data_IF_347161752877
#
_entry.id   IF_347161752877
#
_cell.length_a   1.000
_cell.length_b   1.000
_cell.length_c   1.000
_cell.angle_alpha   90.00
_cell.angle_beta   90.00
_cell.angle_gamma   90.00
#
_symmetry.space_group_name_H-M   'P 1'
#
loop_
_entity.id
_entity.type
_entity.pdbx_description
1 polymer ?
#
# COMPACT_ATOMS: atom_id res chain seq x y z
N UNK A 1 -30.24 -15.63 44.37
CA UNK A 1 -29.58 -15.92 43.13
C UNK A 1 -28.99 -14.99 42.48
N UNK A 2 -27.82 -14.53 43.08
CA UNK A 2 -27.02 -13.42 42.55
C UNK A 2 -25.96 -13.59 41.39
N UNK A 3 -26.52 -13.30 40.23
CA UNK A 3 -25.72 -13.45 38.80
C UNK A 3 -24.53 -12.60 39.10
N UNK A 4 -23.36 -12.98 39.05
CA UNK A 4 -21.65 -12.51 39.17
C UNK A 4 -22.06 -12.33 37.51
N UNK A 5 -21.90 -10.88 37.24
CA UNK A 5 -21.32 -10.05 35.75
C UNK A 5 -19.74 -10.27 35.89
N UNK A 6 -19.49 -11.49 34.73
CA UNK A 6 -18.40 -11.34 34.11
C UNK A 6 -17.69 -10.34 33.91
N UNK A 7 -16.73 -9.01 34.25
CA UNK A 7 -16.44 -8.14 33.54
C UNK A 7 -15.19 -8.97 32.60
N UNK A 8 -15.42 -9.22 31.32
CA UNK A 8 -13.99 -9.53 30.35
C UNK A 8 -13.06 -8.03 30.15
N UNK A 9 -11.84 -8.24 31.14
CA UNK A 9 -10.77 -7.36 30.55
C UNK A 9 -10.59 -7.36 29.09
N UNK A 10 -11.11 -6.08 28.79
CA UNK A 10 -11.00 -6.28 27.01
C UNK A 10 -9.30 -5.47 27.14
N UNK A 11 -8.15 -6.91 26.29
CA UNK A 11 -7.21 -6.55 26.24
C UNK A 11 -7.21 -5.14 25.50
N UNK A 12 -6.38 -4.41 26.27
CA UNK A 12 -6.41 -2.58 25.20
C UNK A 12 -5.57 -3.37 23.73
N UNK A 13 -6.47 -2.71 22.69
CA UNK A 13 -5.82 -2.80 21.59
C UNK A 13 -4.65 -2.40 21.30
N UNK A 14 -3.43 -3.10 20.57
CA UNK A 14 -2.27 -2.13 20.60
C UNK A 14 -2.06 -0.82 20.24
N UNK A 15 -2.10 0.19 20.98
CA UNK A 15 -2.06 2.02 20.95
C UNK A 15 -1.58 1.78 19.52
N UNK A 16 -1.95 2.50 19.08
CA UNK A 16 -0.80 3.33 17.89
C UNK A 16 0.46 3.37 18.17
N UNK A 17 1.31 2.51 17.42
CA UNK A 17 2.49 2.25 17.51
C UNK A 17 3.46 3.28 17.38
N UNK A 18 4.30 3.79 18.02
CA UNK A 18 5.12 5.20 17.65
C UNK A 18 5.74 4.44 16.75
N UNK A 19 5.40 5.36 15.84
CA UNK A 19 6.04 4.72 13.98
C UNK A 19 7.61 5.35 13.95
N UNK A 20 8.21 6.57 14.99
CA UNK A 20 9.24 6.93 14.80
C UNK A 20 10.68 6.01 15.28
N UNK A 21 10.48 4.99 15.90
CA UNK A 21 11.05 3.56 15.97
C UNK A 21 10.87 3.02 15.47
N UNK A 22 10.05 2.45 13.94
CA UNK A 22 9.97 1.12 13.17
C UNK A 22 11.61 1.24 12.92
N UNK A 23 11.85 -0.24 13.12
CA UNK A 23 13.04 -1.17 12.78
C UNK A 23 12.48 -1.89 11.68
N UNK A 24 13.30 -2.37 11.19
CA UNK A 24 12.87 -4.15 10.21
C UNK A 24 12.48 -4.86 11.21
N UNK A 25 13.21 -5.37 12.06
CA UNK A 25 12.18 -6.09 13.07
C UNK A 25 10.79 -6.05 13.52
N UNK A 26 10.01 -4.62 13.49
CA UNK A 26 9.06 -4.64 13.94
C UNK A 26 8.23 -5.16 12.42
N UNK A 27 8.99 -4.36 11.50
CA UNK A 27 8.20 -4.99 10.07
C UNK A 27 7.89 -6.55 10.08
N UNK A 28 9.23 -7.18 10.44
CA UNK A 28 9.26 -8.50 10.43
C UNK A 28 8.07 -9.01 11.17
N UNK A 29 7.91 -8.42 12.22
CA UNK A 29 6.84 -8.93 13.25
C UNK A 29 5.21 -8.65 12.81
N UNK A 30 4.98 -7.47 12.53
CA UNK A 30 3.59 -7.07 11.67
C UNK A 30 3.77 -8.59 10.36
N UNK A 31 4.69 -8.71 9.46
CA UNK A 31 4.43 -9.94 8.47
C UNK A 31 4.22 -11.31 8.85
N UNK A 32 5.11 -11.47 10.06
CA UNK A 32 4.71 -12.98 10.60
C UNK A 32 3.70 -12.84 11.26
N UNK A 33 2.28 -12.09 11.71
CA UNK A 33 1.67 -12.26 12.67
C UNK A 33 0.54 -13.24 12.37
N UNK A 34 0.13 -14.12 13.33
CA UNK A 34 -1.16 -15.15 13.21
C UNK A 34 -1.91 -14.58 13.16
N UNK A 35 -2.53 -13.59 13.40
CA UNK A 35 -4.06 -12.94 13.51
C UNK A 35 -4.10 -12.05 12.00
N UNK A 36 -3.14 -11.67 11.63
CA UNK A 36 -3.38 -11.03 10.21
C UNK A 36 -3.15 -11.83 9.33
N UNK A 37 -2.82 -12.77 9.21
CA UNK A 37 -2.99 -14.21 8.52
C UNK A 37 -3.92 -14.75 8.35
N UNK A 38 -4.73 -15.05 9.60
CA UNK A 38 -5.78 -15.47 9.37
C UNK A 38 -6.64 -14.68 8.77
N UNK A 39 -7.25 -13.26 8.95
CA UNK A 39 -7.99 -11.92 8.23
C UNK A 39 -7.43 -12.28 6.79
N UNK A 40 -6.23 -12.20 6.62
CA UNK A 40 -5.88 -12.47 5.24
C UNK A 40 -6.01 -13.72 4.57
N UNK A 41 -6.22 -15.24 4.94
CA UNK A 41 -6.67 -16.45 4.39
C UNK A 41 -8.36 -16.69 4.22
N UNK A 42 -9.28 -15.43 5.36
CA UNK A 42 -10.63 -15.07 5.16
C UNK A 42 -10.78 -14.14 3.77
N UNK A 43 -10.02 -13.24 3.05
CA UNK A 43 -10.03 -12.41 2.07
C UNK A 43 -9.61 -13.08 0.86
N UNK A 44 -8.32 -14.13 0.79
CA UNK A 44 -7.77 -13.98 0.11
C UNK A 44 -8.56 -15.06 -1.51
N UNK A 45 -9.06 -15.88 -1.21
CA UNK A 45 -9.98 -16.75 -2.38
C UNK A 45 -10.75 -15.25 -2.85
N UNK A 46 -11.57 -14.33 -2.55
CA UNK A 46 -12.43 -13.58 -2.93
C UNK A 46 -11.53 -12.58 -4.02
N UNK A 47 -10.30 -11.90 -2.93
CA UNK A 47 -9.42 -11.26 -3.67
C UNK A 47 -8.73 -11.74 -4.98
N UNK A 48 -8.36 -12.83 -5.43
CA UNK A 48 -8.41 -13.93 -6.34
C UNK A 48 -9.61 -13.88 -7.24
N UNK A 49 -10.79 -14.00 -7.26
CA UNK A 49 -11.40 -14.54 -8.13
C UNK A 49 -12.07 -13.05 -8.83
N UNK A 50 -11.97 -11.67 -7.58
CA UNK A 50 -11.98 -10.38 -8.53
C UNK A 50 -10.76 -10.30 -9.15
N UNK A 51 -9.49 -10.13 -8.55
CA UNK A 51 -8.51 -9.74 -9.36
C UNK A 51 -7.97 -10.89 -9.79
N UNK A 52 -7.97 -11.54 -11.34
CA UNK A 52 -7.69 -12.43 -11.68
C UNK A 52 -6.41 -11.72 -13.10
N UNK A 53 -5.22 -11.14 -12.14
CA UNK A 53 -4.17 -10.92 -12.55
C UNK A 53 -2.87 -12.39 -12.73
N UNK A 54 -2.88 -12.28 -13.62
CA UNK A 54 -2.00 -13.60 -13.89
C UNK A 54 -0.48 -12.85 -13.74
N UNK A 55 0.38 -13.44 -13.08
CA UNK A 55 1.85 -13.11 -12.87
C UNK A 55 2.58 -12.57 -14.19
N UNK A 56 3.19 -11.17 -13.94
CA UNK A 56 3.71 -10.99 -15.32
C UNK A 56 3.09 -10.67 -16.50
N UNK A 57 1.94 -10.72 -16.39
CA UNK A 57 1.23 -9.84 -17.91
C UNK A 57 0.78 -8.69 -17.89
N UNK A 58 0.56 -7.96 -16.64
CA UNK A 58 -0.33 -6.59 -16.56
C UNK A 58 0.91 -5.50 -15.82
N UNK A 59 1.70 -5.74 -15.07
CA UNK A 59 2.83 -4.80 -14.91
C UNK A 59 2.17 -4.56 -13.58
N UNK A 60 1.34 -4.66 -12.59
CA UNK A 60 0.48 -4.32 -11.35
C UNK A 60 1.27 -4.82 -10.47
N UNK A 61 1.31 -4.76 -9.45
CA UNK A 61 1.81 -5.46 -7.90
C UNK A 61 1.64 -6.72 -8.09
N UNK A 62 2.95 -7.13 -7.75
CA UNK A 62 2.67 -8.67 -7.51
C UNK A 62 2.27 -9.24 -6.53
N UNK A 63 1.56 -10.28 -5.94
CA UNK A 63 1.11 -11.06 -5.49
C UNK A 63 1.58 -10.89 -4.02
N UNK A 64 2.62 -10.94 -3.57
CA UNK A 64 3.49 -10.98 -2.07
C UNK A 64 2.99 -9.44 -1.98
N UNK A 65 3.33 -8.72 -2.72
CA UNK A 65 3.40 -7.62 -2.21
C UNK A 65 2.57 -7.00 -2.22
N UNK A 66 1.21 -7.27 -3.00
CA UNK A 66 -0.32 -7.17 -2.53
C UNK A 66 -0.65 -7.56 -1.24
N UNK A 67 -0.01 -9.09 -0.84
CA UNK A 67 -0.36 -9.25 0.69
C UNK A 67 0.31 -8.76 1.83
N UNK A 68 1.83 -8.25 1.49
CA UNK A 68 2.32 -7.54 2.61
C UNK A 68 2.01 -6.03 2.35
N UNK A 69 0.95 -5.20 1.71
CA UNK A 69 0.58 -4.26 2.09
C UNK A 69 -0.71 -3.95 2.46
N UNK A 70 -1.44 -5.47 2.70
CA UNK A 70 -2.73 -6.05 3.34
C UNK A 70 -2.34 -6.08 4.40
N UNK A 71 -1.26 -6.39 4.82
CA UNK A 71 -0.93 -6.81 6.62
C UNK A 71 -0.08 -5.74 6.58
N UNK A 72 0.37 -4.77 6.32
CA UNK A 72 0.97 -3.47 6.80
C UNK A 72 -0.29 -2.81 7.08
N UNK A 73 -1.15 -2.35 6.36
CA UNK A 73 -2.80 -1.76 6.61
C UNK A 73 -3.05 -2.71 7.44
N UNK A 74 -3.54 -3.38 7.78
CA UNK A 74 -3.62 -4.27 8.95
C UNK A 74 -3.09 -4.03 10.38
N UNK A 75 -1.90 -3.75 10.03
CA UNK A 75 -1.08 -3.43 11.25
C UNK A 75 -1.45 -1.86 11.54
N UNK A 76 -0.88 -1.03 11.03
CA UNK A 76 -1.28 0.28 10.87
C UNK A 76 -2.54 0.88 11.07
N UNK A 77 -3.33 0.43 10.86
CA UNK A 77 -4.43 1.12 10.85
C UNK A 77 -4.88 2.32 10.45
N UNK A 78 -4.70 2.92 9.11
CA UNK A 78 -5.18 4.07 9.04
C UNK A 78 -6.51 4.29 8.69
N UNK A 79 -6.61 5.65 9.18
CA UNK A 79 -7.85 6.34 9.29
C UNK A 79 -8.10 7.18 7.66
N UNK A 80 -6.95 7.37 7.24
CA UNK A 80 -6.72 8.30 6.16
C UNK A 80 -5.38 8.06 5.59
N UNK A 81 -6.12 7.19 4.53
CA UNK A 81 -5.02 6.81 3.43
C UNK A 81 -5.13 7.24 1.86
N UNK A 82 -3.93 7.21 1.38
CA UNK A 82 -3.65 7.81 -0.07
C UNK A 82 -2.96 6.73 -0.72
N UNK A 83 -2.98 6.41 -2.09
CA UNK A 83 -2.40 5.94 -2.85
C UNK A 83 -2.38 6.72 -4.51
N UNK A 84 -0.72 6.28 -4.95
CA UNK A 84 -0.77 7.32 -6.02
C UNK A 84 -0.12 5.81 -7.20
N UNK A 85 -1.15 5.84 -8.03
CA UNK A 85 -1.16 5.15 -9.31
C UNK A 85 -1.84 3.63 -9.00
N UNK A 86 -3.26 3.87 -9.78
CA UNK A 86 -4.25 2.78 -8.91
C UNK A 86 -4.18 1.71 -9.98
N UNK A 87 -3.93 2.30 -11.61
CA UNK A 87 -3.93 1.45 -12.73
C UNK A 87 -4.95 0.34 -12.86
N UNK A 88 -4.51 -1.22 -12.54
CA UNK A 88 -5.91 -1.93 -12.59
C UNK A 88 -6.09 -2.18 -11.17
N UNK A 89 -5.77 -1.04 -10.37
CA UNK A 89 -6.73 -1.56 -8.79
C UNK A 89 -6.45 -2.90 -8.10
N UNK A 90 -5.32 -3.30 -8.69
CA UNK A 90 -4.50 -4.57 -7.74
C UNK A 90 -4.07 -4.41 -6.76
N UNK A 91 -3.49 -3.07 -5.89
CA UNK A 91 -3.24 -3.10 -4.46
C UNK A 91 -4.30 -1.96 -4.39
N UNK A 92 -4.71 -1.44 -4.71
CA UNK A 92 -5.98 -0.45 -4.25
C UNK A 92 -7.21 -1.91 -3.42
N UNK A 93 -7.46 -3.24 -4.26
CA UNK A 93 -8.47 -3.74 -3.78
C UNK A 93 -7.99 -4.90 -2.47
N UNK A 94 -6.84 -5.15 -2.29
CA UNK A 94 -5.88 -5.77 -1.58
C UNK A 94 -5.79 -4.64 0.02
N UNK A 95 -5.84 -3.23 -0.29
CA UNK A 95 -5.74 -2.10 0.44
C UNK A 95 -6.99 -1.74 1.17
N UNK A 96 -8.57 -1.71 0.34
CA UNK A 96 -9.41 -1.79 0.91
C UNK A 96 -9.78 -3.11 1.66
N UNK A 97 -9.64 -4.54 1.84
CA UNK A 97 -9.96 -5.71 1.74
C UNK A 97 -9.10 -5.67 3.01
N UNK A 98 -7.99 -4.82 3.39
CA UNK A 98 -7.26 -4.72 4.64
C UNK A 98 -8.58 -3.80 5.33
N UNK A 99 -8.74 -2.88 5.01
CA UNK A 99 -9.18 -1.60 5.64
C UNK A 99 -10.50 -2.26 5.96
N UNK A 100 -11.60 -2.95 5.13
CA UNK A 100 -12.98 -3.62 5.67
C UNK A 100 -12.60 -4.39 6.73
N UNK A 101 -11.61 -4.70 7.21
CA UNK A 101 -11.46 -5.77 8.10
C UNK A 101 -10.99 -5.14 9.98
N UNK A 102 -11.01 -3.71 9.83
CA UNK A 102 -10.92 -2.96 11.15
C UNK A 102 -12.17 -2.75 11.78
N UNK A 103 -12.41 -2.62 13.39
CA UNK A 103 -13.41 -1.96 14.09
C UNK A 103 -12.58 -0.95 14.14
N UNK A 104 -12.97 0.35 12.90
CA UNK A 104 -12.96 1.70 13.38
C UNK A 104 -14.10 2.45 13.73
N UNK A 105 -13.13 3.66 14.77
CA UNK A 105 -14.02 4.43 15.52
C UNK A 105 -15.23 5.48 14.35
N UNK A 106 -14.12 5.28 13.05
CA UNK A 106 -14.93 6.14 12.06
C UNK A 106 -15.01 5.27 10.78
N UNK A 107 -15.16 5.30 9.82
CA UNK A 107 -15.36 4.93 8.26
C UNK A 107 -13.79 5.41 8.11
N UNK A 108 -12.80 4.44 7.80
CA UNK A 108 -11.76 4.81 7.29
C UNK A 108 -11.71 4.70 5.00
N UNK A 109 -11.01 6.02 5.13
CA UNK A 109 -11.32 6.63 3.84
C UNK A 109 -10.11 6.52 3.34
N UNK A 110 -9.79 6.09 1.59
CA UNK A 110 -8.90 5.85 0.49
C UNK A 110 -9.18 7.14 -0.60
N UNK A 111 -8.25 7.71 -0.99
CA UNK A 111 -8.29 8.03 -2.33
C UNK A 111 -6.70 7.88 -2.86
N UNK A 112 -7.36 7.34 -3.95
CA UNK A 112 -6.58 6.63 -5.27
C UNK A 112 -6.72 7.80 -6.17
N UNK A 113 -5.18 8.04 -6.69
CA UNK A 113 -5.13 9.21 -8.03
C UNK A 113 -4.13 8.28 -8.69
N UNK A 114 -4.58 8.22 -10.08
CA UNK A 114 -3.97 8.60 -11.39
C UNK A 114 -4.03 9.18 -12.31
N UNK A 115 -3.51 9.11 -13.52
CA UNK A 115 -3.27 10.31 -14.64
C UNK A 115 -4.46 9.83 -15.34
N UNK A 116 -4.55 8.81 -15.88
CA UNK A 116 -5.92 8.05 -16.48
C UNK A 116 -6.93 8.05 -15.44
N UNK A 117 -7.93 7.82 -16.53
CA UNK A 117 -9.40 7.83 -15.74
C UNK A 117 -9.35 5.81 -15.97
N UNK A 118 -8.94 5.36 -15.08
CA UNK A 118 -8.89 4.03 -14.95
C UNK A 118 -10.37 3.38 -14.78
N UNK A 119 -11.22 3.95 -14.68
CA UNK A 119 -12.73 3.35 -14.52
C UNK A 119 -13.80 3.41 -15.62
N UNK A 120 -13.51 4.53 -16.36
CA UNK A 120 -14.47 4.97 -17.28
C UNK A 120 -14.09 5.12 -19.00
N UNK A 121 -12.65 4.97 -18.87
CA UNK A 121 -11.70 5.38 -19.99
C UNK A 121 -12.01 4.29 -21.04
N UNK A 122 -12.52 4.11 -22.26
CA UNK A 122 -12.22 3.02 -22.82
C UNK A 122 -10.83 2.54 -23.24
N UNK A 123 -10.16 3.11 -22.98
CA UNK A 123 -8.19 2.82 -23.47
C UNK A 123 -7.78 2.15 -21.80
N UNK A 124 -8.45 2.17 -20.42
CA UNK A 124 -8.02 2.06 -19.13
C UNK A 124 -7.33 0.31 -19.48
N UNK A 125 -6.44 0.29 -18.17
CA UNK A 125 -5.53 -0.71 -18.94
C UNK A 125 -5.91 -2.08 -18.16
N UNK A 126 -7.29 -1.96 -17.23
CA UNK A 126 -7.60 -2.88 -16.92
C UNK A 126 -8.24 -4.10 -18.15
N UNK A 127 -8.89 -2.78 -19.28
CA UNK A 127 -9.73 -3.33 -20.02
C UNK A 127 -8.58 -4.68 -21.47
N UNK A 128 -7.70 -3.86 -21.41
CA UNK A 128 -6.62 -3.78 -22.49
C UNK A 128 -6.02 -5.23 -22.13
N UNK A 129 -5.81 -5.80 -20.25
CA UNK A 129 -5.44 -6.99 -20.22
C UNK A 129 -6.20 -7.93 -19.99
N UNK A 130 -7.62 -7.41 -19.99
CA UNK A 130 -8.52 -8.30 -20.06
C UNK A 130 -9.12 -8.82 -18.93
N UNK A 131 -9.25 -7.89 -17.83
CA UNK A 131 -9.90 -7.72 -16.73
C UNK A 131 -11.41 -7.85 -16.82
N UNK A 132 -12.22 -8.44 -16.71
CA UNK A 132 -13.62 -8.21 -16.54
C UNK A 132 -14.44 -6.96 -15.88
N UNK A 133 -13.73 -6.48 -15.09
CA UNK A 133 -14.03 -5.27 -14.10
C UNK A 133 -13.12 -4.23 -13.27
N UNK A 134 -13.85 -2.81 -13.48
CA UNK A 134 -12.55 -2.03 -13.64
C UNK A 134 -12.33 -1.91 -12.41
N UNK A 135 -11.51 -1.23 -11.33
CA UNK A 135 -11.03 -1.30 -10.26
C UNK A 135 -12.24 -0.45 -9.11
N UNK A 136 -13.16 0.29 -9.81
CA UNK A 136 -14.35 0.64 -9.15
C UNK A 136 -15.13 -0.61 -8.25
N UNK A 137 -15.38 -1.15 -9.68
CA UNK A 137 -16.49 -2.43 -9.84
C UNK A 137 -16.16 -3.54 -9.07
N UNK A 138 -14.77 -3.61 -8.98
CA UNK A 138 -14.05 -4.88 -7.97
C UNK A 138 -13.83 -4.11 -6.41
N UNK A 139 -13.88 -3.24 -6.06
CA UNK A 139 -14.02 -2.83 -4.81
C UNK A 139 -15.95 -2.54 -4.27
N UNK A 140 -16.34 -1.89 -5.17
CA UNK A 140 -17.89 -2.26 -4.90
C UNK A 140 -18.14 -4.02 -4.26
N UNK A 141 -17.77 -4.48 -4.90
CA UNK A 141 -18.10 -6.09 -5.10
C UNK A 141 -17.46 -6.66 -3.65
N UNK A 142 -16.78 -5.85 -3.01
CA UNK A 142 -16.32 -6.05 -1.59
C UNK A 142 -17.13 -6.03 -0.73
N UNK A 143 -18.04 -4.90 -1.21
CA UNK A 143 -18.89 -4.22 -0.48
C UNK A 143 -18.60 -3.72 1.67
N UNK A 144 -17.18 -3.26 1.05
CA UNK A 144 -16.51 -2.47 2.34
C UNK A 144 -17.26 -1.88 2.98
N UNK A 145 -17.30 -1.49 3.91
CA UNK A 145 -17.88 0.00 4.60
C UNK A 145 -16.22 0.83 4.64
N UNK A 146 -16.17 1.20 3.93
CA UNK A 146 -15.05 2.26 3.29
C UNK A 146 -15.15 3.69 2.51
N UNK A 147 -15.00 4.62 2.91
CA UNK A 147 -15.05 5.99 2.00
C UNK A 147 -13.89 5.45 0.94
N UNK A 148 -14.03 5.57 -0.51
CA UNK A 148 -13.24 5.34 -1.32
C UNK A 148 -13.63 6.27 -2.69
N UNK A 149 -12.35 7.31 -3.03
CA UNK A 149 -12.41 8.24 -3.93
C UNK A 149 -11.40 8.19 -4.79
N UNK A 150 -11.73 8.02 -6.11
CA UNK A 150 -10.73 7.95 -7.31
C UNK A 150 -10.63 9.03 -8.10
N UNK A 151 -9.36 9.68 -8.07
CA UNK A 151 -8.85 10.89 -8.75
C UNK A 151 -8.52 10.57 -9.80
N UNK A 152 -8.89 11.28 -11.41
CA UNK A 152 -8.23 11.31 -12.36
C UNK A 152 -7.46 12.56 -12.36
N UNK A 153 -6.07 12.62 -11.77
CA UNK A 153 -4.97 13.53 -12.00
C UNK A 153 -3.40 13.66 -12.12
N UNK A 154 -2.74 14.56 -12.61
CA UNK A 154 -1.23 14.00 -11.90
C UNK A 154 -1.12 14.35 -10.75
N UNK A 155 -0.38 13.26 -10.37
CA UNK A 155 0.60 13.64 -8.76
C UNK A 155 0.58 14.62 -8.19
N UNK A 156 1.49 15.67 -9.16
CA UNK A 156 2.22 16.73 -9.02
C UNK A 156 0.90 17.91 -8.25
N UNK A 157 0.31 17.67 -9.77
CA UNK A 157 -1.19 18.87 -9.28
C UNK A 157 -2.27 18.49 -8.03
N UNK A 158 -2.36 17.00 -8.01
CA UNK A 158 -2.95 16.30 -6.65
C UNK A 158 -1.87 16.90 -5.23
N UNK A 159 -1.04 16.64 -5.22
CA UNK A 159 -0.19 16.97 -4.06
C UNK A 159 -0.21 18.41 -3.73
N UNK A 160 -0.49 19.76 -5.16
CA UNK A 160 -0.49 20.90 -5.19
C UNK A 160 -1.60 21.45 -4.63
N UNK A 161 -2.98 20.83 -4.56
CA UNK A 161 -4.28 21.18 -4.81
C UNK A 161 -5.02 20.64 -3.41
N UNK A 162 -4.46 19.38 -2.59
CA UNK A 162 -4.84 18.69 -1.85
C UNK A 162 -4.79 19.73 -0.52
N UNK A 163 -5.75 19.81 0.41
CA UNK A 163 -5.38 20.02 1.80
C UNK A 163 -5.59 19.17 2.68
N UNK A 164 -5.80 17.83 2.63
CA UNK A 164 -6.02 16.73 3.28
C UNK A 164 -4.62 16.34 3.91
N UNK A 165 -4.41 15.31 4.78
CA UNK A 165 -3.11 14.60 5.22
C UNK A 165 -3.47 13.25 5.53
N UNK A 166 -2.26 11.79 5.34
CA UNK A 166 -2.99 11.44 5.66
C UNK A 166 -2.21 10.53 6.55
N UNK A 167 -2.49 9.12 7.12
CA UNK A 167 -2.09 8.15 7.87
C UNK A 167 -1.12 7.10 7.18
N UNK A 168 -1.41 7.06 5.77
CA UNK A 168 -0.26 5.87 5.29
C UNK A 168 -0.57 6.27 3.85
N UNK A 169 0.62 6.57 3.02
CA UNK A 169 0.65 6.62 1.77
C UNK A 169 0.89 5.23 0.77
N UNK A 170 0.69 5.03 -0.14
CA UNK A 170 1.48 4.20 -0.90
C UNK A 170 1.44 4.34 -2.09
N UNK A 171 3.27 4.58 -3.03
CA UNK A 171 3.58 5.29 -3.87
C UNK A 171 4.01 4.01 -4.85
N UNK A 172 3.36 4.04 -5.77
CA UNK A 172 3.30 3.01 -7.01
C UNK A 172 2.77 3.49 -7.99
N UNK A 173 3.28 4.86 -8.36
CA UNK A 173 3.01 5.71 -9.74
C UNK A 173 4.01 5.88 -11.30
N UNK A 174 4.59 6.80 -11.36
CA UNK A 174 5.54 7.06 -12.36
C UNK A 174 7.11 6.31 -11.80
N UNK A 175 7.57 5.59 -12.51
CA UNK A 175 8.83 5.01 -12.31
C UNK A 175 10.44 6.04 -12.49
N UNK A 176 10.00 6.97 -12.85
CA UNK A 176 10.91 8.23 -13.81
C UNK A 176 11.62 8.75 -12.21
N UNK A 177 12.90 8.96 -12.18
CA UNK A 177 13.32 9.65 -11.40
C UNK A 177 13.16 10.74 -10.46
N UNK A 178 12.85 11.73 -11.61
CA UNK A 178 12.30 13.23 -11.03
C UNK A 178 10.68 13.08 -10.48
N UNK A 179 9.81 12.22 -11.15
CA UNK A 179 8.71 11.99 -10.69
C UNK A 179 8.16 11.40 -9.61
N UNK A 180 9.46 10.37 -9.47
CA UNK A 180 8.90 9.60 -7.77
C UNK A 180 9.71 10.21 -6.95
N UNK A 181 10.71 11.39 -7.29
CA UNK A 181 11.09 12.13 -6.28
C UNK A 181 10.46 13.15 -5.75
N UNK A 182 9.39 13.89 -6.70
CA UNK A 182 8.49 14.74 -6.21
C UNK A 182 7.39 14.26 -5.46
N UNK A 183 7.20 12.76 -5.62
CA UNK A 183 6.12 12.07 -5.13
C UNK A 183 6.55 11.60 -3.71
N UNK A 184 7.68 11.33 -3.44
CA UNK A 184 8.20 11.21 -2.06
C UNK A 184 8.18 12.77 -1.31
N UNK A 185 8.84 13.39 -1.79
CA UNK A 185 8.77 14.86 -1.13
C UNK A 185 7.41 15.01 -0.50
N UNK A 186 6.62 15.25 -1.91
CA UNK A 186 5.06 15.83 -1.62
C UNK A 186 4.35 15.41 -0.47
N UNK A 187 4.75 13.57 -0.35
CA UNK A 187 4.06 13.02 0.31
C UNK A 187 4.59 12.88 2.03
N UNK A 188 6.03 13.50 2.13
CA UNK A 188 6.30 13.70 3.43
C UNK A 188 6.01 15.27 4.06
N UNK A 189 5.21 16.01 3.01
CA UNK A 189 4.36 17.47 3.68
C UNK A 189 3.03 17.07 4.23
N UNK A 190 2.23 15.92 3.21
CA UNK A 190 0.87 15.50 3.39
C UNK A 190 0.54 14.57 4.72
N UNK A 191 1.99 13.32 4.75
CA UNK A 191 2.34 12.43 5.91
C UNK A 191 2.27 13.03 7.11
N UNK A 192 1.21 12.39 8.08
CA UNK A 192 0.63 12.83 9.44
C UNK A 192 1.87 12.08 10.03
N UNK A 193 2.30 13.20 11.41
CA UNK A 193 3.76 12.75 12.12
C UNK A 193 3.94 11.80 12.60
N UNK A 194 2.78 10.48 12.51
CA UNK A 194 2.92 9.29 12.45
C UNK A 194 2.75 8.23 11.53
N UNK A 195 2.51 8.69 10.16
CA UNK A 195 2.08 8.17 9.34
C UNK A 195 3.77 7.16 8.24
N UNK A 196 2.69 6.47 7.71
CA UNK A 196 3.94 5.61 7.23
C UNK A 196 3.51 5.96 5.63
N UNK A 197 4.82 6.07 4.71
CA UNK A 197 4.92 6.32 3.37
C UNK A 197 5.82 4.46 3.37
N UNK A 198 5.01 4.05 2.05
CA UNK A 198 4.96 2.84 1.35
C UNK A 198 5.55 2.67 0.05
N UNK A 199 6.55 2.65 -0.45
CA UNK A 199 7.15 2.97 -1.95
C UNK A 199 7.64 1.11 -2.73
N UNK A 200 6.58 1.61 -3.57
CA UNK A 200 7.15 0.19 -4.99
C UNK A 200 7.82 0.15 -5.52
N UNK A 201 8.17 -0.22 -6.43
CA UNK A 201 9.47 -0.55 -6.76
C UNK A 201 10.79 0.07 -7.14
N UNK A 202 10.93 -0.17 -5.55
CA UNK A 202 12.53 0.30 -4.90
C UNK A 202 13.51 -1.03 -5.18
N UNK A 203 14.91 -1.05 -5.93
CA UNK A 203 15.43 -2.05 -6.43
C UNK A 203 16.58 -1.27 -6.36
N UNK A 204 17.64 -1.91 -5.11
CA UNK A 204 18.29 -1.63 -4.80
C UNK A 204 19.79 -1.98 -5.61
N UNK A 205 20.64 -0.14 -5.90
CA UNK A 205 21.42 -0.45 -7.27
C UNK A 205 20.48 -0.56 -8.47
N UNK A 206 19.57 -0.41 -8.60
CA UNK A 206 18.82 -0.10 -10.14
C UNK A 206 18.85 -1.96 -10.68
N UNK A 207 19.00 -2.72 -9.63
CA UNK A 207 19.37 -4.19 -10.26
C UNK A 207 18.39 -4.70 -9.97
N UNK A 208 18.08 -5.50 -11.26
CA UNK A 208 16.63 -6.70 -11.52
C UNK A 208 16.50 -7.27 -9.97
N UNK A 209 15.84 -7.92 -9.55
CA UNK A 209 15.20 -8.61 -8.47
C UNK A 209 14.54 -9.92 -9.19
N UNK A 210 14.34 -10.03 -10.03
CA UNK A 210 13.52 -10.89 -10.88
C UNK A 210 13.97 -11.05 -12.12
N UNK A 211 14.47 -12.45 -12.34
CA UNK A 211 15.15 -12.89 -13.82
C UNK A 211 14.39 -12.25 -15.12
N UNK A 212 13.06 -12.12 -14.65
CA UNK A 212 12.20 -11.48 -15.98
C UNK A 212 11.85 -10.02 -16.74
N UNK A 213 12.54 -9.39 -15.85
CA UNK A 213 12.20 -8.30 -15.93
C UNK A 213 13.77 -7.17 -15.85
N UNK A 214 14.00 -5.55 -16.26
CA UNK A 214 14.69 -5.42 -16.19
C UNK A 214 14.57 -4.35 -14.85
N UNK A 215 15.96 -4.03 -14.29
CA UNK A 215 16.28 -3.22 -13.12
C UNK A 215 15.31 -1.79 -13.13
N UNK A 216 14.91 -1.32 -12.27
CA UNK A 216 14.56 -0.20 -11.86
C UNK A 216 15.51 1.17 -11.53
N UNK A 217 15.34 1.65 -11.85
CA UNK A 217 16.29 3.18 -11.06
C UNK A 217 15.69 4.20 -10.21
N UNK A 218 14.75 4.65 -10.95
CA UNK A 218 14.29 5.47 -10.80
C UNK A 218 13.33 5.71 -9.20
N UNK A 219 12.69 4.79 -8.76
CA UNK A 219 12.21 5.19 -7.25
C UNK A 219 13.62 4.74 -5.94
N UNK A 220 14.43 3.77 -6.51
CA UNK A 220 15.58 3.83 -5.61
C UNK A 220 16.30 5.02 -5.73
N UNK A 221 16.85 6.00 -6.16
CA UNK A 221 17.49 6.68 -6.90
C UNK A 221 17.11 7.95 -6.00
N UNK A 222 15.64 8.00 -6.14
CA UNK A 222 14.90 9.18 -5.81
C UNK A 222 14.29 9.33 -3.95
N UNK A 223 14.56 7.87 -3.67
CA UNK A 223 14.57 7.65 -2.15
C UNK A 223 15.91 8.18 -1.51
N UNK A 224 16.99 7.55 -2.34
CA UNK A 224 18.46 7.60 -1.77
C UNK A 224 18.80 9.29 -1.84
N UNK A 225 18.35 10.02 -3.08
CA UNK A 225 18.43 11.14 -2.68
C UNK A 225 17.76 12.06 -2.20
N UNK A 226 16.61 11.84 -1.75
CA UNK A 226 15.96 12.56 -0.64
C UNK A 226 16.51 11.93 1.11
N UNK A 227 17.25 10.90 1.02
CA UNK A 227 17.86 10.52 2.15
C UNK A 227 19.26 11.61 2.26
N UNK A 228 19.83 11.86 1.23
CA UNK A 228 21.03 12.43 1.01
C UNK A 228 20.93 14.18 1.08
N UNK A 229 19.65 14.92 1.23
CA UNK A 229 18.90 16.20 0.91
C UNK A 229 18.99 16.41 2.46
N UNK A 230 19.05 16.06 3.56
CA UNK A 230 19.17 16.14 4.60
C UNK A 230 17.77 16.41 5.80
N UNK A 231 16.90 16.04 4.62
CA UNK A 231 14.98 15.43 5.46
C UNK A 231 15.64 14.34 6.07
N UNK A 232 15.12 14.79 7.18
CA UNK A 232 15.13 13.61 8.65
C UNK A 232 14.15 12.54 7.96
N UNK A 233 14.44 11.72 7.14
CA UNK A 233 13.64 10.46 6.58
C UNK A 233 14.86 9.01 6.93
N UNK A 234 13.59 8.14 6.96
CA UNK A 234 14.50 6.73 7.27
C UNK A 234 13.76 5.81 6.35
N UNK A 235 14.66 5.30 5.35
CA UNK A 235 14.50 4.65 4.36
C UNK A 235 14.87 2.83 4.63
N UNK A 236 13.79 2.19 4.83
CA UNK A 236 13.55 0.74 5.43
C UNK A 236 13.37 -0.12 3.95
N UNK A 237 13.78 -1.10 3.26
CA UNK A 237 13.81 -2.03 2.64
C UNK A 237 13.22 -3.28 3.07
N UNK A 238 12.52 -3.56 2.88
CA UNK A 238 11.82 -5.08 3.17
C UNK A 238 12.65 -6.44 2.77
N UNK A 239 13.32 -6.13 1.40
CA UNK A 239 14.20 -7.16 1.31
C UNK A 239 13.41 -8.73 0.68
N UNK A 240 12.94 -9.13 1.92
CA UNK A 240 11.68 -10.14 1.46
C UNK A 240 10.70 -10.53 2.36
N UNK A 241 9.98 -11.54 1.71
CA UNK A 241 8.70 -11.99 2.76
C UNK A 241 8.78 -12.79 2.91
N UNK A 242 7.56 -13.42 4.23
CA UNK A 242 7.74 -15.02 4.78
C UNK A 242 6.97 -15.88 3.08
N UNK A 243 6.26 -15.47 2.27
CA UNK A 243 5.68 -15.72 1.07
C UNK A 243 6.24 -15.58 -0.03
N UNK A 244 6.01 -16.38 -1.35
CA UNK A 244 6.64 -15.85 -2.37
C UNK A 244 5.70 -14.67 -3.13
N UNK A 245 6.62 -14.07 -3.86
CA UNK A 245 6.37 -13.04 -4.62
C UNK A 245 5.76 -13.07 -6.23
N UNK A 246 6.84 -13.08 -6.85
CA UNK A 246 6.67 -13.66 -8.28
C UNK A 246 8.00 -14.48 -8.56
N UNK A 247 7.79 -15.32 -9.55
CA UNK A 247 8.80 -16.28 -10.27
C UNK A 247 9.06 -17.31 -8.70
N UNK A 248 8.31 -17.96 -8.40
CA UNK A 248 8.82 -18.33 -6.48
C UNK A 248 9.76 -18.05 -5.51
N UNK A 249 10.19 -16.37 -5.73
CA UNK A 249 10.87 -16.02 -5.51
C UNK A 249 10.24 -15.10 -3.66
N UNK A 250 11.11 -15.18 -2.81
CA UNK A 250 10.48 -14.03 -1.60
C UNK A 250 11.15 -12.96 -1.57
N UNK A 251 11.74 -12.20 -2.97
CA UNK A 251 12.27 -11.22 -2.51
C UNK A 251 11.13 -9.75 -3.14
N UNK A 252 11.00 -8.80 -2.37
CA UNK A 252 10.27 -7.54 -2.47
C UNK A 252 10.96 -6.34 -2.73
N UNK A 253 9.83 -5.90 -3.55
CA UNK A 253 10.34 -4.12 -3.99
C UNK A 253 9.73 -2.79 -3.34
N UNK A 254 9.49 -3.21 -1.85
CA UNK A 254 8.98 -2.23 -0.75
C UNK A 254 9.96 -2.05 -0.29
N UNK A 255 10.13 -0.94 -0.19
CA UNK A 255 10.52 -0.38 1.28
C UNK A 255 9.73 1.03 1.51
N UNK A 256 9.92 0.79 3.22
CA UNK A 256 9.58 1.89 4.18
C UNK A 256 9.74 3.36 3.98
N UNK A 257 9.24 4.41 3.74
CA UNK A 257 9.69 5.43 4.22
C UNK A 257 9.14 6.18 5.52
N UNK A 258 9.66 6.53 6.63
CA UNK A 258 9.44 7.35 7.68
C UNK A 258 9.93 8.66 7.40
N UNK A 259 9.17 9.93 8.16
CA UNK A 259 9.59 10.77 9.23
C UNK A 259 10.44 11.05 9.99
N UNK A 260 11.94 10.87 10.14
CA UNK A 260 12.53 11.50 11.57
C UNK A 260 12.09 12.22 12.19
N UNK A 261 12.45 12.66 13.37
CA UNK A 261 11.57 13.87 14.21
C UNK A 261 13.07 14.78 14.04
#
# INVERSE_FOLDING_TARGET
MTRKLFWRTRKKSPSARNLISLALDDVRSILNSADIAKEWAACAPRLSELCQIEDGKTGGVNPGDRRALFYLVRAFRPARMLEIGTHVGASTLHIVAALMRGAWEQIPRLVTVDIEDVNDSPHSCWRQVGLAKSPKQMVEELNARVEITFVTDDSRHFFATTKETFDFIFLDGDHAHETAYEDIVNSLEVINKNGLIVLHDYFPGGRPLWSDGPGLCGPFTAAEKVRATGVATKVIPLGSLPWPTKLGSHVTSLALITKSR
#
